data_IF_383975528076
#
_entry.id   IF_383975528076
#
_cell.length_a   1.000
_cell.length_b   1.000
_cell.length_c   1.000
_cell.angle_alpha   90.00
_cell.angle_beta   90.00
_cell.angle_gamma   90.00
#
_symmetry.space_group_name_H-M   'P 1'
#
loop_
_entity.id
_entity.type
_entity.pdbx_description
1 polymer ?
#
# COMPACT_ATOMS: atom_id res chain seq x y z
N UNK A 1 1.44 10.89 -3.52
CA UNK A 1 1.93 9.97 -2.96
C UNK A 1 3.09 9.76 -3.05
N UNK A 2 3.67 9.22 -1.61
CA UNK A 2 3.36 8.99 -0.37
C UNK A 2 3.09 9.88 0.76
N UNK A 3 3.03 10.90 0.52
CA UNK A 3 3.08 11.83 1.27
C UNK A 3 1.73 11.85 2.54
N UNK A 4 0.68 10.51 2.55
CA UNK A 4 -0.13 10.34 3.29
C UNK A 4 0.47 8.97 4.17
N UNK A 5 1.36 8.73 4.26
CA UNK A 5 2.75 7.51 4.97
C UNK A 5 2.95 8.51 6.26
N UNK A 6 2.86 7.48 7.15
CA UNK A 6 2.59 8.18 8.64
C UNK A 6 3.61 9.33 8.90
N UNK A 7 5.30 8.90 8.67
CA UNK A 7 6.31 9.66 9.25
C UNK A 7 6.41 10.90 8.70
N UNK A 8 6.11 10.78 7.27
CA UNK A 8 5.62 12.08 6.02
C UNK A 8 4.43 13.04 6.73
N UNK A 9 4.02 12.73 6.79
CA UNK A 9 2.75 13.18 7.24
C UNK A 9 2.80 13.97 8.93
N UNK A 10 3.37 13.12 9.70
CA UNK A 10 4.17 13.78 10.94
C UNK A 10 4.95 14.87 10.43
N UNK A 11 5.62 14.96 10.05
CA UNK A 11 6.99 15.94 9.34
C UNK A 11 5.90 17.04 9.15
N UNK A 12 5.07 16.78 7.98
CA UNK A 12 4.57 18.04 7.15
C UNK A 12 3.40 18.87 7.91
N UNK A 13 2.99 18.05 8.89
CA UNK A 13 1.83 19.18 9.57
C UNK A 13 2.90 19.33 11.21
N UNK A 14 3.47 18.70 11.66
CA UNK A 14 4.11 19.24 13.01
C UNK A 14 5.82 19.61 12.92
N UNK A 15 6.30 19.94 11.67
CA UNK A 15 7.07 20.02 11.64
C UNK A 15 8.44 19.09 12.15
N UNK A 16 8.28 18.30 12.44
CA UNK A 16 8.85 16.76 13.70
C UNK A 16 9.18 16.06 12.57
N UNK A 17 10.36 15.23 12.55
CA UNK A 17 11.09 14.66 12.21
C UNK A 17 11.18 12.97 13.04
N UNK A 18 10.46 11.55 12.28
CA UNK A 18 10.57 10.56 12.73
C UNK A 18 11.29 10.00 13.01
N UNK A 19 12.64 9.78 14.16
CA UNK A 19 14.17 8.76 12.92
C UNK A 19 14.02 7.73 12.73
N UNK A 20 14.90 6.97 12.04
CA UNK A 20 14.87 5.94 11.65
C UNK A 20 14.55 4.95 12.62
N UNK A 21 13.71 3.68 12.26
CA UNK A 21 13.59 2.60 13.49
C UNK A 21 13.14 2.99 14.58
N UNK A 22 12.46 4.64 14.33
CA UNK A 22 11.39 5.16 15.70
C UNK A 22 9.71 5.43 15.17
N UNK A 23 9.04 5.42 15.86
CA UNK A 23 7.32 5.46 15.86
C UNK A 23 7.07 7.01 15.61
N UNK A 24 5.99 7.47 15.44
CA UNK A 24 5.36 8.80 15.60
C UNK A 24 5.28 9.21 17.18
N UNK A 25 4.83 7.84 17.98
CA UNK A 25 4.77 8.32 19.46
C UNK A 25 6.37 9.03 20.09
N UNK A 26 7.31 8.37 19.38
CA UNK A 26 8.89 8.86 20.08
C UNK A 26 9.00 10.58 20.13
N UNK A 27 7.88 11.10 18.88
CA UNK A 27 8.01 12.71 19.06
C UNK A 27 6.49 13.19 19.15
N UNK A 28 6.04 12.51 19.99
CA UNK A 28 4.65 13.15 21.04
C UNK A 28 3.51 12.99 19.79
N UNK A 29 3.22 11.38 18.70
CA UNK A 29 2.56 11.77 17.38
C UNK A 29 1.65 10.89 17.61
N UNK A 30 0.68 10.79 17.40
CA UNK A 30 -0.33 9.50 16.57
C UNK A 30 -0.94 9.23 15.58
N UNK A 31 -0.68 8.69 14.93
CA UNK A 31 -1.43 8.59 13.38
C UNK A 31 -2.10 7.75 13.24
N UNK A 32 -3.67 7.94 12.95
CA UNK A 32 -4.81 7.21 12.53
C UNK A 32 -5.25 7.56 11.07
N UNK A 33 -6.05 5.99 10.68
CA UNK A 33 -6.81 6.40 9.18
C UNK A 33 -8.36 6.99 9.84
N UNK A 34 -8.83 7.63 9.15
CA UNK A 34 -9.51 8.60 9.07
C UNK A 34 -10.75 7.74 9.69
N UNK A 35 -11.31 6.76 8.70
CA UNK A 35 -12.13 5.72 9.45
C UNK A 35 -12.30 4.90 10.53
N UNK A 36 -10.92 4.64 11.17
CA UNK A 36 -10.13 4.16 12.19
C UNK A 36 -10.97 5.04 13.49
N UNK A 37 -10.64 6.06 13.05
CA UNK A 37 -10.72 7.68 14.20
C UNK A 37 -11.99 7.28 14.16
N UNK A 38 -13.12 7.60 13.01
CA UNK A 38 -14.73 7.53 13.21
C UNK A 38 -15.21 5.74 13.91
N UNK A 39 -14.50 5.10 14.07
CA UNK A 39 -14.47 3.67 14.56
C UNK A 39 -14.63 4.04 16.44
N UNK A 40 -12.98 4.53 16.89
CA UNK A 40 -12.86 5.00 17.67
C UNK A 40 -13.76 6.12 18.62
N UNK A 41 -14.52 6.39 17.64
CA UNK A 41 -15.69 7.98 18.11
C UNK A 41 -16.90 7.12 18.69
N UNK A 42 -17.57 5.96 17.64
CA UNK A 42 -18.63 4.86 18.41
C UNK A 42 -18.05 3.93 18.72
N UNK A 43 -17.34 3.41 18.96
CA UNK A 43 -17.04 2.76 20.14
C UNK A 43 -17.40 3.20 21.46
N UNK A 44 -16.53 4.87 21.48
CA UNK A 44 -16.37 6.05 23.06
C UNK A 44 -18.06 6.09 23.23
N UNK A 45 -18.67 6.77 22.30
CA UNK A 45 -19.85 7.06 22.25
C UNK A 45 -21.09 5.98 22.72
N UNK A 46 -21.04 5.25 21.69
CA UNK A 46 -22.05 4.08 21.86
C UNK A 46 -21.97 2.80 22.58
N UNK A 47 -20.88 2.42 22.53
CA UNK A 47 -20.18 1.29 23.53
C UNK A 47 -19.90 0.15 22.24
N UNK A 48 -20.11 0.56 20.42
CA UNK A 48 -20.21 -0.26 19.39
C UNK A 48 -18.27 -0.46 19.12
N UNK A 49 -17.89 -1.79 19.13
CA UNK A 49 -16.85 -2.41 18.51
C UNK A 49 -16.70 -2.16 17.14
N UNK A 50 -15.67 -1.88 16.56
CA UNK A 50 -15.30 -1.84 15.19
C UNK A 50 -15.51 -3.28 14.21
N UNK A 51 -16.93 -3.76 14.29
CA UNK A 51 -17.11 -4.70 13.06
C UNK A 51 -17.23 -4.66 11.77
N UNK A 52 -17.49 -3.32 11.28
CA UNK A 52 -17.58 -2.59 9.46
C UNK A 52 -16.45 -2.30 9.26
N UNK A 53 -16.23 -1.78 7.92
CA UNK A 53 -15.17 -1.24 7.09
C UNK A 53 -16.02 -0.41 6.14
N UNK A 54 -15.37 0.91 5.79
CA UNK A 54 -15.51 1.20 4.63
C UNK A 54 -14.51 0.92 3.21
N UNK A 55 -14.96 0.02 2.16
CA UNK A 55 -14.12 -0.80 1.60
C UNK A 55 -14.52 -0.26 -0.29
N UNK A 56 -13.54 0.10 -0.56
CA UNK A 56 -13.41 0.71 -2.07
C UNK A 56 -13.04 -0.52 -2.79
N UNK A 57 -14.49 -0.73 -3.79
CA UNK A 57 -14.15 -1.89 -4.89
C UNK A 57 -14.01 -0.92 -6.32
N UNK A 58 -12.54 -1.48 -6.51
CA UNK A 58 -12.58 -1.16 -8.03
C UNK A 58 -11.72 -2.01 -8.80
N UNK A 59 -10.71 -0.54 -10.12
CA UNK A 59 -10.26 -1.46 -11.16
C UNK A 59 -11.04 -2.32 -12.42
N UNK A 60 -10.24 -2.28 -13.20
CA UNK A 60 -10.35 -2.56 -14.40
C UNK A 60 -11.14 -3.86 -14.55
N UNK A 61 -11.61 -4.61 -13.51
CA UNK A 61 -11.93 -6.27 -13.18
C UNK A 61 -12.60 -5.98 -12.85
N UNK A 62 -13.09 -4.54 -12.00
CA UNK A 62 -14.73 -4.93 -11.66
C UNK A 62 -15.85 -4.71 -12.22
N UNK A 63 -17.11 -4.88 -12.51
CA UNK A 63 -18.22 -4.65 -13.54
C UNK A 63 -18.56 -2.68 -12.74
N UNK A 64 -18.85 -3.62 -11.30
CA UNK A 64 -19.49 -1.83 -10.92
C UNK A 64 -18.76 -1.18 -9.99
N UNK A 65 -17.72 -0.67 -9.79
CA UNK A 65 -16.86 0.51 -8.93
C UNK A 65 -17.87 0.53 -7.88
N UNK A 66 -17.71 0.70 -6.44
CA UNK A 66 -18.44 0.87 -5.55
C UNK A 66 -17.59 1.31 -4.12
N UNK A 67 -18.31 2.08 -3.54
CA UNK A 67 -17.51 1.88 -1.77
C UNK A 67 -18.76 1.23 -1.05
N UNK A 68 -18.48 -0.01 -0.29
CA UNK A 68 -19.08 -0.75 0.45
C UNK A 68 -18.99 -0.58 2.12
N UNK A 69 -20.13 -0.82 2.63
CA UNK A 69 -19.90 -0.50 3.73
C UNK A 69 -20.43 -2.41 4.68
N UNK A 70 -18.56 -2.54 4.64
CA UNK A 70 -18.50 -4.56 4.61
C UNK A 70 -18.47 -4.66 5.93
N UNK A 71 -18.82 -5.65 6.75
CA UNK A 71 -18.46 -6.31 7.96
C UNK A 71 -17.14 -7.47 8.22
N UNK A 72 -16.62 -7.01 8.62
CA UNK A 72 -15.30 -7.78 8.87
C UNK A 72 -15.68 -9.24 8.76
N UNK A 73 -14.79 -9.94 8.62
CA UNK A 73 -14.83 -11.80 8.18
C UNK A 73 -15.71 -11.76 7.03
N UNK A 74 -16.03 -11.28 6.10
CA UNK A 74 -17.45 -11.28 4.92
C UNK A 74 -15.94 -11.49 4.08
N UNK A 75 -16.05 -12.42 3.12
CA UNK A 75 -14.96 -13.22 1.99
C UNK A 75 -15.72 -12.46 1.01
N UNK A 76 -14.14 -11.85 0.31
CA UNK A 76 -13.91 -11.55 -1.11
C UNK A 76 -14.69 -11.67 -1.71
N UNK A 77 -15.16 -12.75 -2.12
CA UNK A 77 -15.79 -13.25 -3.32
C UNK A 77 -17.51 -12.52 -3.20
N UNK A 78 -18.42 -12.39 -1.89
CA UNK A 78 -19.25 -11.69 -1.59
C UNK A 78 -19.32 -10.07 -1.83
N UNK A 79 -18.48 -9.79 -1.47
CA UNK A 79 -17.57 -8.32 -2.07
C UNK A 79 -17.97 -7.96 -3.26
N UNK A 80 -17.27 -8.57 -4.23
CA UNK A 80 -17.29 -8.51 -6.03
C UNK A 80 -18.46 -8.73 -6.28
N UNK A 81 -19.56 -9.83 -5.83
CA UNK A 81 -20.46 -10.43 -5.94
C UNK A 81 -21.62 -9.02 -6.13
N UNK A 82 -21.86 -8.22 -4.75
CA UNK A 82 -22.07 -7.19 -4.61
C UNK A 82 -21.85 -5.93 -5.51
N UNK A 83 -20.88 -5.96 -6.47
CA UNK A 83 -20.20 -5.20 -7.27
C UNK A 83 -20.47 -5.85 -8.51
N UNK A 84 -21.35 -6.81 -8.64
CA UNK A 84 -21.93 -7.09 -9.80
C UNK A 84 -20.57 -8.24 -10.61
N UNK A 85 -20.02 -8.90 -9.56
CA UNK A 85 -18.68 -9.71 -9.52
C UNK A 85 -17.19 -8.94 -10.47
N UNK A 86 -16.71 -9.93 -11.02
CA UNK A 86 -15.18 -9.68 -11.33
C UNK A 86 -15.54 -10.30 -13.11
N UNK A 87 -14.73 -9.41 -14.17
CA UNK A 87 -14.96 -10.12 -15.48
C UNK A 87 -13.45 -11.01 -15.47
N UNK A 88 -14.36 -11.78 -16.90
CA UNK A 88 -13.71 -12.92 -17.03
C UNK A 88 -11.79 -13.16 -17.21
N UNK A 89 -11.89 -11.81 -17.80
CA UNK A 89 -10.37 -11.63 -18.36
C UNK A 89 -9.74 -10.44 -16.76
N UNK A 90 -10.40 -11.51 -15.76
CA UNK A 90 -9.89 -10.19 -14.66
C UNK A 90 -8.04 -11.08 -14.49
N UNK A 91 -7.00 -10.66 -14.18
CA UNK A 91 -5.72 -10.98 -13.84
C UNK A 91 -5.05 -11.06 -12.56
N UNK A 92 -5.58 -9.96 -12.24
CA UNK A 92 -5.24 -9.38 -10.19
C UNK A 92 -5.69 -9.08 -9.87
N UNK A 93 -5.73 -9.33 -8.35
CA UNK A 93 -6.92 -8.82 -7.30
C UNK A 93 -6.09 -8.58 -6.18
N UNK A 94 -6.38 -7.39 -5.46
CA UNK A 94 -5.39 -6.83 -4.32
C UNK A 94 -6.00 -6.36 -3.94
N UNK A 95 -5.83 -6.76 -2.29
CA UNK A 95 -6.39 -6.41 -1.35
C UNK A 95 -5.64 -5.18 -0.38
N UNK A 96 -5.75 -4.01 -0.63
CA UNK A 96 -5.80 -2.70 -0.09
C UNK A 96 -5.09 -2.02 -1.71
N UNK A 97 -4.67 -0.45 -1.64
CA UNK A 97 -3.90 0.03 -2.63
C UNK A 97 -3.01 -0.65 -3.55
N UNK A 98 -3.14 -0.11 -4.92
CA UNK A 98 -2.36 -0.38 -5.95
C UNK A 98 -1.19 -0.64 -5.63
N UNK A 99 -0.14 0.20 -5.10
CA UNK A 99 0.97 0.39 -5.01
C UNK A 99 1.68 -0.71 -3.41
N UNK A 100 0.54 -0.58 -3.05
CA UNK A 100 1.11 -1.53 -1.17
C UNK A 100 0.53 -2.84 -1.12
N UNK A 101 -0.68 -2.51 -1.38
CA UNK A 101 -1.87 -4.31 -1.21
C UNK A 101 -1.46 -5.41 -1.86
N UNK A 102 -1.53 -6.15 -1.43
CA UNK A 102 -1.14 -7.93 -1.53
C UNK A 102 -1.99 -8.63 -2.39
N UNK A 103 -1.44 -9.02 -3.20
CA UNK A 103 -1.92 -9.64 -4.52
C UNK A 103 -2.62 -11.20 -3.68
N UNK A 104 -3.79 -11.64 -4.02
CA UNK A 104 -4.67 -12.42 -3.58
C UNK A 104 -4.62 -13.73 -4.82
N UNK A 105 -4.23 -14.79 -3.99
CA UNK A 105 -4.89 -15.88 -5.25
C UNK A 105 -6.11 -16.42 -5.34
N UNK A 106 -7.11 -16.36 -4.46
CA UNK A 106 -8.23 -16.81 -4.66
C UNK A 106 -8.88 -15.34 -4.07
N UNK A 107 -10.33 -15.71 -4.01
CA UNK A 107 -12.04 -15.00 -3.32
C UNK A 107 -12.33 -15.40 -2.17
N UNK A 108 -11.65 -16.32 -1.67
CA UNK A 108 -12.11 -17.47 0.19
C UNK A 108 -11.33 -15.91 1.48
N UNK A 109 -10.13 -15.30 0.77
CA UNK A 109 -9.97 -13.70 1.64
C UNK A 109 -11.16 -13.61 2.68
N UNK A 110 -10.80 -13.04 3.13
CA UNK A 110 -12.11 -12.48 4.06
C UNK A 110 -11.63 -10.94 4.34
N UNK A 111 -12.33 -9.89 4.71
CA UNK A 111 -11.87 -8.44 4.88
C UNK A 111 -11.85 -8.02 6.39
N UNK A 112 -10.40 -7.94 6.50
CA UNK A 112 -10.19 -7.56 7.73
C UNK A 112 -10.10 -6.36 8.18
N UNK A 113 -9.60 -6.02 9.72
CA UNK A 113 -9.68 -4.34 9.79
C UNK A 113 -9.31 -3.36 9.42
N UNK A 114 -7.47 -3.88 8.65
CA UNK A 114 -6.86 -3.16 7.63
C UNK A 114 -7.50 -2.93 6.07
N UNK A 115 -8.57 -3.29 5.76
CA UNK A 115 -8.92 -3.79 4.28
C UNK A 115 -9.59 -2.80 3.95
N UNK A 116 -9.22 -1.70 3.01
CA UNK A 116 -10.15 -0.20 2.59
C UNK A 116 -10.24 -0.05 1.71
N UNK A 117 -9.47 -1.48 0.37
CA UNK A 117 -9.77 -1.39 -0.69
C UNK A 117 -9.69 -2.52 -1.13
N UNK A 118 -10.28 -3.19 -2.36
CA UNK A 118 -10.07 -4.65 -3.08
C UNK A 118 -10.00 -3.89 -4.38
N UNK A 119 -9.15 -4.14 -5.69
CA UNK A 119 -8.76 -3.65 -6.95
C UNK A 119 -8.77 -5.27 -7.85
N UNK A 120 -9.12 -5.04 -8.66
CA UNK A 120 -9.80 -6.03 -9.63
C UNK A 120 -8.70 -5.20 -11.35
N UNK A 121 -7.99 -6.25 -11.47
CA UNK A 121 -7.09 -6.11 -12.79
C UNK A 121 -7.78 -6.94 -14.10
N UNK A 122 -7.63 -6.15 -15.26
CA UNK A 122 -7.38 -7.12 -16.52
C UNK A 122 -5.86 -7.16 -16.78
N UNK A 123 -5.81 -8.38 -17.50
CA UNK A 123 -4.15 -8.80 -18.01
C UNK A 123 -3.60 -7.88 -18.51
N UNK A 124 -4.48 -6.82 -19.35
CA UNK A 124 -3.53 -5.95 -20.51
C UNK A 124 -3.17 -4.72 -19.56
N UNK A 125 -3.24 -4.41 -18.64
CA UNK A 125 -2.68 -3.35 -17.78
C UNK A 125 -1.61 -3.46 -17.11
N UNK A 126 -1.30 -4.54 -16.82
CA UNK A 126 0.88 -5.03 -16.67
C UNK A 126 1.62 -5.18 -17.60
N UNK A 127 2.82 -4.13 -17.48
CA UNK A 127 3.62 -3.82 -18.70
C UNK A 127 4.87 -5.27 -17.72
N UNK A 128 4.99 -6.29 -17.39
CA UNK A 128 6.06 -6.79 -16.78
C UNK A 128 7.41 -7.19 -17.83
N UNK A 129 8.58 -6.85 -17.23
CA UNK A 129 9.88 -6.71 -18.24
C UNK A 129 10.57 -8.53 -17.48
N UNK A 130 10.35 -9.33 -18.35
CA UNK A 130 11.07 -10.52 -17.47
C UNK A 130 12.59 -10.59 -16.84
N UNK A 131 13.27 -9.31 -17.32
CA UNK A 131 15.04 -8.90 -17.42
C UNK A 131 14.72 -7.57 -17.05
N UNK A 132 14.69 -7.09 -16.50
CA UNK A 132 14.68 -5.44 -15.92
C UNK A 132 16.44 -5.02 -15.82
N UNK A 133 16.69 -4.36 -17.04
CA UNK A 133 17.66 -3.55 -16.76
C UNK A 133 17.73 -2.15 -16.31
N UNK A 134 18.61 -2.09 -15.44
CA UNK A 134 18.60 -0.46 -14.52
C UNK A 134 19.70 -0.15 -15.94
N UNK A 135 19.62 1.44 -16.51
CA UNK A 135 20.14 2.08 -17.20
C UNK A 135 20.77 3.16 -16.43
N UNK A 136 20.36 3.12 -15.30
CA UNK A 136 21.40 4.30 -14.28
C UNK A 136 20.61 5.99 -14.76
N UNK A 137 19.47 5.57 -14.78
CA UNK A 137 18.83 7.26 -14.89
C UNK A 137 18.94 8.13 -13.67
N UNK A 138 18.90 7.66 -12.66
CA UNK A 138 18.26 8.15 -11.33
C UNK A 138 17.06 8.65 -10.69
N UNK A 139 16.37 8.38 -11.91
CA UNK A 139 14.57 8.95 -11.43
C UNK A 139 14.05 8.13 -10.15
N UNK A 140 14.59 6.79 -10.11
CA UNK A 140 14.41 6.21 -8.41
C UNK A 140 14.97 6.96 -7.06
N UNK A 141 16.06 7.61 -7.70
CA UNK A 141 16.62 8.60 -6.15
C UNK A 141 15.66 9.64 -5.97
N UNK A 142 15.39 10.56 -7.11
CA UNK A 142 14.67 11.79 -7.71
C UNK A 142 13.23 11.47 -7.31
N UNK A 143 12.96 10.64 -7.17
CA UNK A 143 11.34 10.56 -6.43
C UNK A 143 11.14 9.75 -5.29
N UNK A 144 12.40 9.26 -4.72
CA UNK A 144 12.56 9.23 -3.24
C UNK A 144 12.10 10.01 -2.36
N UNK A 145 10.70 9.65 -1.41
CA UNK A 145 10.25 10.54 0.11
C UNK A 145 11.44 10.80 1.21
N UNK A 146 12.12 9.37 1.26
CA UNK A 146 13.53 9.77 2.52
C UNK A 146 14.30 9.88 1.96
N UNK A 147 15.04 10.52 0.65
CA UNK A 147 15.62 10.72 0.02
C UNK A 147 16.83 9.45 -0.15
N UNK A 148 16.61 8.36 -0.02
CA UNK A 148 17.46 6.97 0.20
C UNK A 148 17.84 6.98 -1.98
N UNK A 149 18.84 5.97 -1.85
CA UNK A 149 19.35 5.84 -3.01
C UNK A 149 18.52 4.45 -3.76
N UNK A 150 17.91 4.35 -4.32
CA UNK A 150 17.25 2.99 -4.55
C UNK A 150 17.70 2.14 -5.97
N UNK A 151 18.97 3.01 -6.53
CA UNK A 151 19.99 2.38 -7.70
C UNK A 151 20.76 2.34 -7.18
N UNK A 152 21.58 2.21 -5.96
CA UNK A 152 23.17 1.96 -5.11
C UNK A 152 22.40 0.63 -4.31
N UNK A 153 20.52 0.65 -3.50
CA UNK A 153 20.44 -0.34 -2.59
C UNK A 153 20.19 -1.62 -3.73
N UNK A 154 19.72 -1.14 -4.88
CA UNK A 154 19.33 -2.48 -5.89
C UNK A 154 20.59 -3.47 -6.49
N UNK A 155 21.86 -2.21 -6.74
CA UNK A 155 23.18 -2.90 -7.09
C UNK A 155 23.84 -3.60 -5.55
N UNK A 156 23.74 -3.42 -4.87
CA UNK A 156 24.14 -4.42 -3.56
C UNK A 156 22.90 -5.39 -3.23
N UNK A 157 21.62 -5.07 -3.62
CA UNK A 157 20.68 -6.32 -3.33
C UNK A 157 21.17 -7.49 -4.66
N UNK A 158 21.76 -7.38 -5.60
CA UNK A 158 21.74 -8.52 -6.58
C UNK A 158 22.69 -8.73 -6.63
N UNK A 159 23.59 -8.37 -6.17
CA UNK A 159 25.38 -8.98 -5.54
C UNK A 159 25.11 -9.18 -4.43
N UNK A 160 24.10 -9.18 -3.57
CA UNK A 160 23.79 -9.92 -2.24
C UNK A 160 25.10 -9.63 -1.39
N UNK A 161 25.11 -8.41 -1.58
CA UNK A 161 26.28 -7.70 -0.53
C UNK A 161 25.43 -6.75 0.58
N UNK A 162 25.05 -7.37 1.65
CA UNK A 162 24.48 -7.36 2.78
C UNK A 162 24.71 -5.88 3.87
N UNK A 163 26.52 -6.18 3.98
CA UNK A 163 26.81 -5.08 4.67
C UNK A 163 26.64 -3.42 3.91
N UNK A 164 26.95 -3.35 3.03
CA UNK A 164 26.80 -2.37 2.23
C UNK A 164 25.48 -1.96 1.57
N UNK A 165 24.81 -2.97 1.82
CA UNK A 165 22.87 -2.27 1.65
C UNK A 165 22.55 -1.93 2.99
N UNK A 166 23.02 -2.37 3.93
CA UNK A 166 22.72 -1.57 5.52
C UNK A 166 23.20 -0.46 5.23
N UNK A 167 24.37 -0.07 5.00
CA UNK A 167 25.59 1.09 5.19
C UNK A 167 24.59 1.96 4.25
N UNK A 168 23.66 1.71 3.08
CA UNK A 168 23.31 2.83 2.05
C UNK A 168 21.68 2.76 2.82
N UNK A 169 21.52 2.34 4.34
CA UNK A 169 19.88 2.98 5.34
C UNK A 169 18.72 2.08 4.84
N UNK A 170 18.64 0.79 4.16
CA UNK A 170 17.84 -0.19 3.19
C UNK A 170 16.53 0.11 4.75
N UNK A 171 17.33 -0.17 5.59
CA UNK A 171 15.78 -0.43 6.48
C UNK A 171 15.01 0.95 6.99
N UNK A 172 15.26 2.06 6.41
CA UNK A 172 14.81 3.48 6.61
C UNK A 172 13.50 3.54 5.41
N UNK A 173 13.90 2.78 4.55
CA UNK A 173 12.75 2.53 3.24
C UNK A 173 11.36 2.13 4.13
N UNK A 174 10.05 3.15 3.35
CA UNK A 174 8.94 2.58 3.62
C UNK A 174 8.34 2.06 2.73
N UNK A 175 8.68 1.40 1.93
CA UNK A 175 8.57 0.00 0.78
C UNK A 175 6.95 0.92 -0.10
N UNK A 176 7.08 1.77 -0.22
CA UNK A 176 6.11 2.73 -1.18
C UNK A 176 5.91 2.57 -2.26
N UNK A 177 7.21 1.67 -2.94
CA UNK A 177 7.11 1.59 -4.15
C UNK A 177 7.20 2.80 -5.49
N UNK A 178 7.76 4.05 -4.96
CA UNK A 178 7.55 5.13 -6.22
C UNK A 178 9.00 4.76 -6.80
N UNK A 179 9.92 4.25 -6.43
CA UNK A 179 11.15 4.12 -7.32
C UNK A 179 10.52 3.18 -8.09
N UNK A 180 10.06 1.90 -8.26
CA UNK A 180 9.93 0.78 -9.37
C UNK A 180 8.60 1.45 -10.27
N UNK A 181 7.81 2.20 -9.83
CA UNK A 181 6.81 2.68 -10.83
C UNK A 181 7.30 3.43 -11.68
N UNK A 182 8.33 4.44 -11.00
CA UNK A 182 8.99 5.80 -11.92
C UNK A 182 9.80 4.79 -13.05
N UNK A 183 10.26 3.66 -12.87
CA UNK A 183 11.83 3.03 -13.54
C UNK A 183 11.25 2.62 -15.13
N UNK A 184 11.98 3.30 -15.71
CA UNK A 184 12.04 2.85 -16.99
C UNK A 184 12.18 1.54 -17.74
N UNK A 185 13.39 0.98 -16.76
CA UNK A 185 13.74 -0.24 -16.61
C UNK A 185 12.98 -1.10 -16.94
N UNK A 186 11.90 -1.29 -16.37
CA UNK A 186 10.90 -2.07 -15.85
C UNK A 186 10.70 -3.12 -16.90
#
# INVERSE_FOLDING_TARGET
YPQGAEKQLVQAITGRQVPGGKLPADVGCAVFNVDTTGAIYRAVTTGMPLIRRIVTVAGSGTNEPKNLEVRIGTQLKYVFDACGGVKENTYKILMGGPMMGNAQYNLDAQVGKATNALLAFCGNEEKTVENPVCIRCGKCVSVCPLHLEPLIMNMHATKNRLQELEAANVFDCIECGSCSYICPGR
#
